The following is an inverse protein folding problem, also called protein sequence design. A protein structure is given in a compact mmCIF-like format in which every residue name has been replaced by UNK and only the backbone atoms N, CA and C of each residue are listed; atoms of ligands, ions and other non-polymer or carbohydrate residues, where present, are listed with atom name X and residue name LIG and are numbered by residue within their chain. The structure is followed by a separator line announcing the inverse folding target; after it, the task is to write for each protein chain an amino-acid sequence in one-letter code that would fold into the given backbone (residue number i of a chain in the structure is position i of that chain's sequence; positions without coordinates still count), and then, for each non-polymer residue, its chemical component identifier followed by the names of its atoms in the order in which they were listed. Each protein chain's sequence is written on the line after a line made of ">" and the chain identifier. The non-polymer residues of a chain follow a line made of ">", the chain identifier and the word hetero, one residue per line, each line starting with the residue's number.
data_IF_653338477684
#
_entry.id   IF_653338477684
#
_cell.length_a   1.000
_cell.length_b   1.000
_cell.length_c   1.000
_cell.angle_alpha   90.00
_cell.angle_beta   90.00
_cell.angle_gamma   90.00
#
_symmetry.space_group_name_H-M   'P 1'
#
loop_
_entity.id
_entity.type
_entity.pdbx_description
1 polymer ?
#
# COMPACT_ATOMS: atom_id res chain seq x y z
N UNK A 1 3.21 -12.07 -6.14
CA UNK A 1 3.94 -11.32 -5.41
C UNK A 1 4.24 -12.54 -4.10
N UNK A 2 3.29 -13.77 -4.02
CA UNK A 2 3.66 -14.81 -2.99
C UNK A 2 3.22 -14.78 -1.71
N UNK A 3 2.35 -13.36 -0.87
CA UNK A 3 2.05 -13.50 -0.28
C UNK A 3 0.18 -13.96 0.07
N UNK A 4 0.19 -14.99 1.04
CA UNK A 4 -1.11 -15.41 1.21
C UNK A 4 -1.37 -14.66 2.05
N UNK A 5 -1.09 -13.79 3.34
CA UNK A 5 -2.01 -13.96 4.78
C UNK A 5 -2.88 -12.36 4.43
N UNK A 6 -3.01 -11.80 3.48
CA UNK A 6 -3.88 -10.77 3.57
C UNK A 6 -4.96 -10.94 2.62
N UNK A 7 -5.69 -10.06 3.00
CA UNK A 7 -6.90 -9.83 2.21
C UNK A 7 -7.02 -8.39 1.40
N UNK A 8 -7.36 -8.55 -0.08
CA UNK A 8 -7.17 -7.15 -0.98
C UNK A 8 -8.88 -6.51 -0.82
N UNK A 9 -8.81 -5.61 -0.45
CA UNK A 9 -10.05 -4.50 -0.89
C UNK A 9 -9.16 -3.46 -1.91
N UNK A 10 -9.94 -3.48 -3.29
CA UNK A 10 -9.75 -2.23 -3.97
C UNK A 10 -10.51 -0.44 -3.51
N UNK A 11 -9.69 0.27 -3.50
CA UNK A 11 -10.91 1.61 -2.30
C UNK A 11 -11.39 2.62 -3.09
N UNK A 12 -12.50 3.07 -3.76
CA UNK A 12 -13.00 3.88 -4.18
C UNK A 12 -13.62 5.12 -3.57
N UNK A 13 -13.43 6.49 -4.31
CA UNK A 13 -14.16 7.41 -3.95
C UNK A 13 -15.03 7.88 -4.70
N UNK A 14 -15.12 9.21 -5.05
CA UNK A 14 -16.23 9.90 -5.42
C UNK A 14 -16.58 9.99 -7.03
N UNK A 15 -15.57 9.86 -7.83
CA UNK A 15 -14.77 9.80 -9.02
C UNK A 15 -14.39 8.33 -9.69
N UNK A 16 -14.64 6.90 -8.82
CA UNK A 16 -14.54 5.56 -8.57
C UNK A 16 -13.61 4.94 -8.29
N UNK A 17 -12.48 4.43 -9.05
CA UNK A 17 -11.35 3.56 -8.19
C UNK A 17 -10.23 4.72 -8.27
N UNK A 18 -9.59 4.47 -6.94
CA UNK A 18 -8.58 5.56 -6.23
C UNK A 18 -7.10 5.37 -6.64
N UNK A 19 -6.62 4.06 -7.18
CA UNK A 19 -5.50 3.85 -7.64
C UNK A 19 -5.24 2.33 -6.47
N UNK A 20 -5.98 2.87 -5.10
CA UNK A 20 -5.09 2.11 -3.74
C UNK A 20 -6.02 0.83 -3.79
N UNK A 21 -5.38 -0.38 -3.28
CA UNK A 21 -5.75 -1.60 -2.91
C UNK A 21 -5.02 -1.50 -1.16
N UNK A 22 -6.34 -1.97 -0.30
CA UNK A 22 -5.85 -2.02 1.13
C UNK A 22 -5.86 -3.61 1.32
N UNK A 23 -4.24 -4.22 1.77
CA UNK A 23 -4.86 -4.96 2.38
C UNK A 23 -5.24 -5.61 3.92
N UNK A 24 -5.51 -6.26 3.97
CA UNK A 24 -6.01 -6.31 5.90
C UNK A 24 -5.19 -8.08 5.79
N UNK A 25 -4.87 -7.73 7.26
CA UNK A 25 -4.14 -8.94 8.14
C UNK A 25 -4.85 -9.37 9.03
N UNK A 26 -4.69 -10.71 9.51
CA UNK A 26 -5.51 -10.99 11.02
C UNK A 26 -4.44 -10.07 11.87
N UNK A 27 -5.69 -9.93 12.70
CA UNK A 27 -5.50 -8.77 13.68
C UNK A 27 -4.58 -9.94 15.63
N UNK A 28 -3.06 -10.38 14.61
CA UNK A 28 -2.33 -11.10 15.65
C UNK A 28 -0.83 -10.92 15.48
N UNK A 29 -0.54 -11.21 16.26
CA UNK A 29 1.29 -11.31 15.83
C UNK A 29 1.98 -11.36 14.24
N UNK A 30 1.22 -13.12 14.60
CA UNK A 30 1.81 -13.09 13.04
C UNK A 30 1.09 -12.12 11.88
N UNK A 31 0.11 -11.82 11.90
CA UNK A 31 -0.68 -11.61 11.21
C UNK A 31 0.15 -9.51 10.69
N UNK A 32 0.70 -9.38 11.85
CA UNK A 32 1.52 -7.59 11.62
C UNK A 32 3.02 -8.62 10.96
N UNK A 33 3.38 -9.44 11.38
CA UNK A 33 4.84 -9.90 10.65
C UNK A 33 4.10 -10.11 9.51
N UNK A 34 3.49 -10.83 8.60
CA UNK A 34 2.97 -10.64 7.16
C UNK A 34 2.69 -9.29 6.84
N UNK A 35 2.00 -7.95 7.11
CA UNK A 35 2.21 -7.31 6.55
C UNK A 35 3.18 -6.57 6.67
N UNK A 36 4.55 -6.83 7.82
CA UNK A 36 5.83 -6.42 7.79
C UNK A 36 6.10 -7.00 6.59
N UNK A 37 6.33 -8.18 6.25
CA UNK A 37 6.99 -8.40 5.33
C UNK A 37 6.44 -7.95 3.97
N UNK A 38 5.35 -7.49 3.71
CA UNK A 38 4.98 -7.19 2.68
C UNK A 38 5.43 -5.72 2.63
N UNK A 39 5.18 -4.82 3.18
CA UNK A 39 5.80 -3.96 3.31
C UNK A 39 7.35 -3.83 3.15
N UNK A 40 8.10 -4.54 3.33
CA UNK A 40 9.51 -4.80 3.33
C UNK A 40 9.72 -5.08 1.90
N UNK A 41 8.96 -6.32 1.63
CA UNK A 41 9.09 -6.50 -0.14
C UNK A 41 8.90 -5.09 -0.93
N UNK A 42 7.94 -4.58 -0.74
CA UNK A 42 8.19 -2.95 -1.65
C UNK A 42 9.17 -2.35 -0.75
N UNK A 43 9.67 -2.04 0.26
CA UNK A 43 11.26 -1.16 0.82
C UNK A 43 12.35 -1.68 0.22
N UNK A 44 12.02 -2.58 -0.44
CA UNK A 44 13.46 -3.74 -0.95
C UNK A 44 13.99 -3.01 -2.07
N UNK A 45 12.53 -2.89 -3.28
CA UNK A 45 12.73 -2.59 -4.21
C UNK A 45 12.61 -0.75 -4.77
N UNK A 46 12.81 0.03 -3.25
CA UNK A 46 12.69 1.46 -3.10
C UNK A 46 11.04 1.90 -3.48
N UNK A 47 10.60 0.79 -3.33
CA UNK A 47 8.99 1.20 -3.65
C UNK A 47 8.12 1.38 -2.19
N UNK A 48 8.93 1.57 -1.43
CA UNK A 48 7.97 2.27 0.11
C UNK A 48 7.38 3.74 0.27
N UNK A 49 6.86 3.69 1.46
CA UNK A 49 6.28 4.81 1.79
C UNK A 49 7.11 6.10 1.27
N UNK A 50 7.85 6.25 1.99
CA UNK A 50 9.22 7.36 1.76
C UNK A 50 9.06 7.64 -0.37
N UNK A 51 9.30 7.01 -1.10
CA UNK A 51 9.57 6.82 -2.16
C UNK A 51 7.92 7.16 -2.99
N UNK A 52 7.16 6.66 -2.25
CA UNK A 52 5.84 6.83 -2.26
C UNK A 52 5.65 8.60 -2.89
N UNK A 53 5.73 8.98 -1.42
CA UNK A 53 5.83 10.58 -1.01
C UNK A 53 6.67 11.10 -2.44
N UNK A 54 7.76 10.73 -2.55
CA UNK A 54 8.41 11.40 -3.84
C UNK A 54 8.41 11.50 -4.82
N UNK A 55 7.53 10.52 -5.20
CA UNK A 55 6.63 10.14 -6.68
C UNK A 55 5.45 11.11 -7.33
N UNK A 56 4.78 11.51 -5.58
CA UNK A 56 3.91 11.81 -5.78
C UNK A 56 3.69 13.34 -5.73
N UNK A 57 4.95 13.73 -5.30
CA UNK A 57 5.49 15.41 -4.97
C UNK A 57 6.48 15.69 -6.96
N UNK A 58 6.30 14.70 -7.61
CA UNK A 58 7.05 15.18 -8.50
C UNK A 58 6.42 14.91 -9.30
N UNK A 59 4.74 13.92 -9.65
CA UNK A 59 3.95 13.62 -10.23
C UNK A 59 3.90 14.97 -11.10
N UNK A 60 4.10 14.79 -12.59
CA UNK A 60 3.78 16.04 -13.90
C UNK A 60 2.32 15.03 -14.05
N UNK A 61 1.71 16.16 -15.23
CA UNK A 61 0.46 15.51 -15.86
C UNK A 61 0.22 14.97 -16.72
N UNK A 62 1.68 13.75 -16.86
CA UNK A 62 1.34 12.26 -17.77
C UNK A 62 2.07 11.79 -16.91
N UNK A 63 0.94 10.89 -16.40
CA UNK A 63 1.35 9.81 -15.12
C UNK A 63 2.26 8.56 -16.32
N UNK A 64 1.47 8.37 -17.52
CA UNK A 64 1.84 7.45 -18.47
C UNK A 64 3.60 7.56 -19.24
N UNK A 65 4.36 8.27 -18.78
CA UNK A 65 5.04 8.88 -19.04
C UNK A 65 6.35 8.67 -17.49
N UNK A 66 5.73 8.48 -16.90
CA UNK A 66 6.62 8.67 -15.80
C UNK A 66 7.28 7.30 -15.51
N UNK A 67 8.54 7.25 -16.00
CA UNK A 67 9.42 6.04 -15.00
C UNK A 67 9.00 5.09 -13.85
N UNK A 68 8.94 6.11 -12.93
CA UNK A 68 8.74 5.70 -11.36
C UNK A 68 6.90 5.07 -11.24
N UNK A 69 6.22 5.65 -12.28
CA UNK A 69 5.12 4.90 -12.22
C UNK A 69 4.66 3.61 -13.46
N UNK A 70 5.20 3.88 -14.53
CA UNK A 70 5.23 3.08 -15.30
C UNK A 70 6.27 2.42 -15.87
N UNK A 71 6.75 1.01 -16.17
CA UNK A 71 7.67 0.25 -16.76
C UNK A 71 6.92 -0.20 -17.59
N UNK A 72 8.09 -0.23 -19.24
CA UNK A 72 7.52 -0.49 -20.24
C UNK A 72 8.71 -1.45 -20.33
N UNK A 73 8.15 -2.83 -20.67
CA UNK A 73 8.74 -3.89 -21.34
C UNK A 73 9.64 -3.43 -22.75
N UNK A 74 11.24 -3.53 -23.02
CA UNK A 74 11.59 -2.91 -23.91
C UNK A 74 10.92 -4.29 -25.26
N UNK A 75 11.11 -5.06 -25.14
CA UNK A 75 10.91 -6.21 -25.60
C UNK A 75 9.71 -6.50 -26.43
N UNK A 76 8.30 -6.15 -25.73
CA UNK A 76 6.42 -6.39 -26.11
C UNK A 76 6.79 -4.70 -26.17
N UNK A 77 6.95 -4.03 -25.45
CA UNK A 77 5.95 -2.61 -25.37
C UNK A 77 4.80 -2.45 -24.24
N UNK A 78 4.34 -3.74 -23.95
CA UNK A 78 3.86 -3.83 -22.67
C UNK A 78 3.96 -3.01 -21.60
N UNK A 79 3.26 -2.16 -21.20
CA UNK A 79 3.41 -0.92 -20.00
C UNK A 79 2.87 -1.85 -18.75
N UNK A 80 3.55 -2.04 -17.56
CA UNK A 80 3.27 -2.34 -16.42
C UNK A 80 3.36 -1.13 -15.52
N UNK A 81 2.41 -1.11 -14.25
CA UNK A 81 1.89 -0.01 -13.43
C UNK A 81 3.13 -0.42 -12.50
N UNK A 82 4.15 0.72 -11.95
CA UNK A 82 5.00 0.09 -10.75
C UNK A 82 3.64 0.54 -9.19
N UNK A 83 3.96 -0.55 -8.41
CA UNK A 83 3.32 -0.77 -7.60
C UNK A 83 4.18 -0.44 -6.17
N UNK A 84 3.42 0.71 -5.27
CA UNK A 84 3.78 1.12 -3.76
C UNK A 84 3.51 0.70 -3.02
N UNK A 85 3.91 0.18 -1.70
CA UNK A 85 3.31 -0.36 -0.66
C UNK A 85 4.12 -0.36 1.25
N UNK A 86 2.84 -0.35 1.57
CA UNK A 86 3.32 0.43 3.11
C UNK A 86 2.56 0.12 4.44
N UNK A 87 2.93 -0.44 5.45
CA UNK A 87 2.09 -0.03 6.97
C UNK A 87 1.30 0.92 6.74
N UNK A 88 -0.02 0.76 6.96
CA UNK A 88 -0.82 2.10 7.03
C UNK A 88 -1.34 2.60 8.20
N UNK A 89 -0.52 3.58 8.62
CA UNK A 89 -0.84 4.98 9.84
C UNK A 89 -1.91 5.30 9.55
N UNK A 90 -2.04 6.08 11.34
CA UNK A 90 -3.17 7.31 11.47
C UNK A 90 -2.89 8.06 10.33
N UNK A 91 -2.32 8.50 9.96
CA UNK A 91 -2.19 9.82 8.96
C UNK A 91 -3.11 8.86 7.28
N UNK A 92 -3.19 7.87 7.27
CA UNK A 92 -3.66 7.19 6.04
C UNK A 92 -5.22 6.86 6.39
N UNK A 93 -5.54 6.72 7.29
CA UNK A 93 -6.94 6.66 7.56
C UNK A 93 -8.30 7.67 7.04
N UNK A 94 -7.60 8.80 6.54
CA UNK A 94 -8.03 9.42 5.24
C UNK A 94 -8.38 8.75 3.83
N UNK A 95 -7.53 7.83 3.48
CA UNK A 95 -7.39 7.30 2.37
C UNK A 95 -8.37 6.10 2.27
N UNK A 96 -8.75 5.77 3.35
CA UNK A 96 -9.45 4.78 3.28
C UNK A 96 -11.53 4.78 3.77
N UNK A 97 -12.08 3.90 3.49
CA UNK A 97 -13.52 4.17 3.56
C UNK A 97 -14.46 4.73 4.90
N UNK A 98 -15.06 4.91 4.78
CA UNK A 98 -15.84 5.61 5.96
C UNK A 98 -15.86 4.74 7.07
N UNK A 99 -16.61 3.42 6.58
CA UNK A 99 -16.52 1.92 7.51
C UNK A 99 -15.78 1.51 7.79
N UNK A 100 -14.33 1.71 7.23
CA UNK A 100 -12.97 0.95 7.56
C UNK A 100 -13.06 2.23 8.67
N UNK A 101 -12.57 3.15 8.55
CA UNK A 101 -12.17 4.63 9.57
C UNK A 101 -12.63 4.51 10.82
N UNK A 102 -14.22 4.39 10.58
CA UNK A 102 -15.11 4.16 12.05
C UNK A 102 -14.69 3.17 13.09
N UNK A 103 -13.97 1.92 12.26
CA UNK A 103 -13.81 0.93 12.99
C UNK A 103 -12.34 0.71 13.00
N UNK A 104 -11.74 1.41 12.67
CA UNK A 104 -10.18 1.19 12.79
C UNK A 104 -9.69 1.35 14.41
N UNK A 105 -8.84 0.65 15.27
CA UNK A 105 -8.10 0.74 16.19
C UNK A 105 -6.84 0.81 16.04
N UNK A 106 -6.50 1.73 16.18
CA UNK A 106 -4.67 2.51 16.04
C UNK A 106 -4.33 2.42 17.11
N UNK A 107 -3.14 1.52 17.22
CA UNK A 107 -2.23 0.99 18.13
C UNK A 107 -0.99 1.42 17.91
N UNK A 108 -0.17 1.69 19.31
CA UNK A 108 1.32 1.56 19.04
C UNK A 108 1.86 0.67 18.79
N UNK A 109 3.41 0.22 17.60
CA UNK A 109 4.02 -0.52 17.75
C UNK A 109 4.11 -1.64 18.83
N UNK A 110 4.67 -0.03 19.69
CA UNK A 110 5.49 -0.65 21.08
C UNK A 110 3.96 -1.41 21.94
N UNK A 111 3.01 -1.29 21.78
CA UNK A 111 2.17 -1.75 22.33
C UNK A 111 1.09 -2.49 21.80
N UNK A 112 1.41 -2.78 21.14
CA UNK A 112 0.78 -4.60 20.26
C UNK A 112 1.37 -5.26 20.74
N UNK A 113 1.46 -5.75 22.01
CA UNK A 113 1.13 -6.78 23.17
C UNK A 113 -0.49 -7.52 22.76
N UNK A 114 -0.40 -9.13 22.20
CA UNK A 114 -1.71 -9.63 22.15
C UNK A 114 -1.51 -11.23 22.59
N UNK A 115 -0.99 -10.88 23.77
CA UNK A 115 -0.83 -11.80 24.92
C UNK A 115 -2.37 -12.19 25.46
N UNK A 116 -3.43 -12.81 24.78
CA UNK A 116 -4.05 -13.36 25.12
C UNK A 116 -4.69 -13.74 26.91
#
# INVERSE_FOLDING_TARGET
>A
LGFSGGKSKSMYGKDGHLGITLVKFAATPAGLKECEHLAEFFEKDNHGRRAWARVQASSSSDDDKNPDLVKVDERTGEKKRVLYGYIGTAFDLEKVDFDLRKKALIKSRRDFDLSD
#
